data_IF_540266479807
#
_entry.id   IF_540266479807
#
_cell.length_a   1.000
_cell.length_b   1.000
_cell.length_c   1.000
_cell.angle_alpha   90.00
_cell.angle_beta   90.00
_cell.angle_gamma   90.00
#
_symmetry.space_group_name_H-M   'P 1'
#
loop_
_entity.id
_entity.type
_entity.pdbx_description
1 polymer ?
#
# COMPACT_ATOMS: atom_id res chain seq x y z
N UNK A 1 -30.44 -6.09 3.54
CA UNK A 1 -30.62 -5.37 1.92
C UNK A 1 -29.81 -4.25 1.48
N UNK A 2 -28.40 -4.55 1.32
CA UNK A 2 -27.76 -3.48 1.44
C UNK A 2 -28.23 -2.00 0.31
N UNK A 3 -28.99 -0.73 0.92
CA UNK A 3 -29.40 0.05 0.35
C UNK A 3 -28.14 0.66 -0.78
N UNK A 4 -28.27 0.50 -1.62
CA UNK A 4 -27.61 1.62 -3.11
C UNK A 4 -26.36 1.07 -3.25
N UNK A 5 -25.33 0.15 -3.60
CA UNK A 5 -24.46 0.52 -4.18
C UNK A 5 -24.18 -0.80 -5.11
N UNK A 6 -23.78 -1.23 -5.93
CA UNK A 6 -23.15 -2.12 -6.99
C UNK A 6 -22.27 -2.92 -6.79
N UNK A 7 -22.20 -4.37 -7.53
CA UNK A 7 -21.44 -5.06 -6.56
C UNK A 7 -20.15 -4.78 -6.61
N UNK A 8 -19.53 -3.95 -8.05
CA UNK A 8 -18.50 -3.57 -7.87
C UNK A 8 -17.40 -2.42 -7.12
N UNK A 9 -18.59 -2.09 -6.06
CA UNK A 9 -18.43 -1.26 -4.85
C UNK A 9 -17.53 -1.70 -3.93
N UNK A 10 -17.83 -2.72 -3.80
CA UNK A 10 -16.78 -3.90 -2.62
C UNK A 10 -15.63 -4.75 -3.58
N UNK A 11 -15.78 -4.61 -4.45
CA UNK A 11 -14.50 -5.71 -5.70
C UNK A 11 -13.03 -5.33 -5.04
N UNK A 12 -12.88 -3.62 -5.45
CA UNK A 12 -11.44 -3.64 -5.01
C UNK A 12 -10.64 -3.99 -3.75
N UNK A 13 -11.18 -3.42 -2.67
CA UNK A 13 -10.69 -3.77 -1.71
C UNK A 13 -10.81 -5.10 -1.01
N UNK A 14 -11.54 -6.01 -2.03
CA UNK A 14 -11.68 -7.44 -1.62
C UNK A 14 -10.44 -8.02 -2.61
N UNK A 15 -10.34 -7.59 -3.66
CA UNK A 15 -9.04 -8.50 -4.67
C UNK A 15 -8.12 -7.51 -3.96
N UNK A 16 -7.83 -6.51 -3.17
CA UNK A 16 -6.28 -6.12 -2.66
C UNK A 16 -6.08 -7.13 -1.44
N UNK A 17 -7.34 -7.66 -0.42
CA UNK A 17 -7.19 -8.39 0.37
C UNK A 17 -6.37 -9.67 -0.17
N UNK A 18 -7.15 -10.35 -0.99
CA UNK A 18 -7.08 -11.73 -1.45
C UNK A 18 -5.52 -11.31 -2.42
N UNK A 19 -5.25 -10.82 -3.19
CA UNK A 19 -4.11 -10.66 -4.12
C UNK A 19 -2.66 -10.20 -2.60
N UNK A 20 -3.04 -9.69 -1.65
CA UNK A 20 -2.10 -9.02 -0.32
C UNK A 20 -1.64 -10.47 0.07
N UNK A 21 -2.80 -11.59 0.74
CA UNK A 21 -2.41 -12.91 1.40
C UNK A 21 -1.75 -13.56 -0.07
N UNK A 22 -2.52 -13.55 -1.22
CA UNK A 22 -1.59 -14.24 -2.25
C UNK A 22 0.20 -13.90 -2.39
N UNK A 23 0.31 -12.50 -2.08
CA UNK A 23 1.75 -12.28 -1.99
C UNK A 23 2.73 -12.61 -0.83
N UNK A 24 1.90 -12.09 0.44
CA UNK A 24 2.48 -12.50 1.88
C UNK A 24 2.68 -13.95 1.80
N UNK A 25 2.31 -14.65 1.17
CA UNK A 25 2.39 -16.18 1.08
C UNK A 25 2.99 -16.79 0.23
N UNK A 26 3.77 -15.97 -0.89
CA UNK A 26 4.71 -16.09 -2.16
C UNK A 26 6.44 -15.57 -1.36
N UNK A 27 5.63 -14.15 -0.48
CA UNK A 27 7.18 -13.41 -0.27
C UNK A 27 7.72 -14.87 1.11
N UNK A 28 6.73 -15.09 1.55
CA UNK A 28 7.96 -15.64 2.98
C UNK A 28 7.68 -17.12 2.47
N UNK A 29 7.23 -18.05 1.36
CA UNK A 29 8.02 -19.39 0.86
C UNK A 29 8.55 -19.05 -0.31
N UNK A 30 9.03 -18.07 -0.83
CA UNK A 30 9.96 -18.13 -1.76
C UNK A 30 11.30 -16.95 -1.27
N UNK A 31 11.02 -16.04 -0.46
CA UNK A 31 12.09 -15.33 -0.50
C UNK A 31 12.67 -15.66 0.24
N UNK A 32 14.34 -15.59 0.35
CA UNK A 32 14.99 -15.63 1.86
C UNK A 32 14.64 -15.65 2.88
N UNK A 33 15.46 -16.02 4.18
CA UNK A 33 14.80 -15.82 5.40
C UNK A 33 16.07 -14.93 5.66
N UNK A 34 15.15 -13.18 5.86
CA UNK A 34 16.48 -12.19 6.17
C UNK A 34 14.87 -10.59 6.66
N UNK A 35 15.94 -10.23 7.69
CA UNK A 35 14.86 -9.27 8.39
C UNK A 35 14.02 -8.32 7.14
N UNK A 36 14.74 -8.41 6.21
CA UNK A 36 14.00 -7.64 4.97
C UNK A 36 12.99 -8.00 4.39
N UNK A 37 12.93 -9.51 4.08
CA UNK A 37 11.83 -10.06 4.16
C UNK A 37 10.71 -10.20 5.38
N UNK A 38 10.96 -9.99 6.39
CA UNK A 38 9.94 -9.47 7.53
C UNK A 38 9.22 -8.21 7.54
N UNK A 39 10.18 -7.25 7.51
CA UNK A 39 9.78 -5.98 7.23
C UNK A 39 8.78 -6.11 5.59
N UNK A 40 9.36 -6.26 5.00
CA UNK A 40 8.24 -6.23 3.13
C UNK A 40 7.14 -7.09 3.71
N UNK A 41 6.82 -8.36 4.38
CA UNK A 41 5.63 -9.00 4.97
C UNK A 41 4.98 -7.92 5.86
N UNK A 42 5.84 -7.10 6.56
CA UNK A 42 5.34 -5.55 6.90
C UNK A 42 4.55 -4.48 6.16
N UNK A 43 4.93 -4.39 5.26
CA UNK A 43 4.33 -3.61 3.80
C UNK A 43 2.77 -4.25 3.55
N UNK A 44 3.15 -5.81 2.74
CA UNK A 44 1.90 -6.14 2.36
C UNK A 44 0.74 -6.64 3.76
N UNK A 45 1.38 -6.79 5.01
CA UNK A 45 -0.11 -6.67 5.82
C UNK A 45 -0.24 -5.40 6.31
N UNK A 46 0.22 -4.29 5.97
CA UNK A 46 -0.18 -2.93 6.15
C UNK A 46 -1.68 -2.46 5.05
N UNK A 47 -0.94 -3.44 3.88
CA UNK A 47 -1.89 -3.30 2.65
C UNK A 47 -3.23 -3.98 3.07
N UNK A 48 -3.13 -5.07 3.40
CA UNK A 48 -4.06 -6.05 3.69
C UNK A 48 -5.11 -5.36 4.70
N UNK A 49 -4.75 -4.72 5.82
CA UNK A 49 -5.15 -4.13 6.90
C UNK A 49 -5.84 -2.50 6.31
N UNK A 50 -5.11 -2.40 5.80
CA UNK A 50 -5.93 -1.07 5.35
C UNK A 50 -7.21 -1.60 4.16
N UNK A 51 -7.62 -2.81 3.34
CA UNK A 51 -7.74 -3.28 2.36
C UNK A 51 -8.78 -3.66 2.96
N UNK A 52 -8.72 -4.48 4.40
CA UNK A 52 -10.36 -4.91 5.28
C UNK A 52 -10.82 -3.82 5.59
N UNK A 53 -9.69 -2.55 5.91
CA UNK A 53 -10.51 -1.19 7.12
C UNK A 53 -11.98 -0.46 5.74
N UNK A 54 -11.22 -0.61 4.21
CA UNK A 54 -11.77 0.17 2.92
C UNK A 54 -12.97 -1.09 3.01
N UNK A 55 -12.86 -2.47 2.91
CA UNK A 55 -14.07 -3.48 2.85
C UNK A 55 -15.17 -3.39 3.78
N UNK A 56 -14.80 -2.86 5.16
CA UNK A 56 -15.58 -2.82 6.06
C UNK A 56 -16.21 -1.97 5.98
N UNK A 57 -15.85 -0.73 5.64
CA UNK A 57 -16.44 0.54 5.50
C UNK A 57 -17.44 0.34 4.53
N UNK A 58 -17.31 -0.36 3.30
CA UNK A 58 -17.69 -0.74 1.80
C UNK A 58 -18.90 -1.52 2.09
N UNK A 59 -19.09 -2.64 2.96
CA UNK A 59 -20.11 -3.87 3.47
C UNK A 59 -20.97 -3.23 4.65
N UNK A 60 -20.90 -2.06 5.00
CA UNK A 60 -21.49 -1.78 6.51
C UNK A 60 -22.59 -0.86 5.84
N UNK A 61 -23.78 -1.61 6.23
CA UNK A 61 -25.09 -1.07 5.86
C UNK A 61 -25.47 0.22 6.58
N UNK A 62 -24.97 0.51 7.95
CA UNK A 62 -25.36 1.64 8.77
C UNK A 62 -23.88 2.43 9.04
N UNK A 63 -24.17 3.81 9.01
CA UNK A 63 -23.01 4.62 8.23
C UNK A 63 -21.97 4.88 9.62
N UNK A 64 -22.67 4.55 10.59
CA UNK A 64 -21.67 4.67 12.29
C UNK A 64 -20.86 3.89 12.27
N UNK A 65 -21.32 2.09 11.67
CA UNK A 65 -20.05 1.00 11.35
C UNK A 65 -19.29 1.00 10.19
N UNK A 66 -19.58 2.01 9.46
CA UNK A 66 -18.77 2.57 7.98
C UNK A 66 -17.98 3.27 8.06
N UNK A 67 -18.22 4.40 9.48
CA UNK A 67 -17.12 5.39 10.01
C UNK A 67 -16.10 4.61 10.90
N UNK A 68 -16.19 3.79 11.57
CA UNK A 68 -16.13 2.96 12.76
C UNK A 68 -14.79 2.19 12.17
N UNK A 69 -14.83 1.78 10.77
CA UNK A 69 -14.00 1.07 9.81
C UNK A 69 -13.24 2.13 9.53
N UNK A 70 -13.21 3.33 8.89
CA UNK A 70 -12.90 4.17 8.04
C UNK A 70 -11.84 4.52 8.61
N UNK A 71 -12.43 5.48 9.75
CA UNK A 71 -11.28 5.59 10.95
C UNK A 71 -9.60 5.01 11.19
N UNK A 72 -9.53 3.46 10.92
CA UNK A 72 -8.33 2.88 10.59
C UNK A 72 -7.51 3.13 9.45
N UNK A 73 -8.47 3.66 8.57
CA UNK A 73 -7.66 3.60 7.06
C UNK A 73 -6.65 4.44 7.01
N UNK A 74 -5.81 6.05 7.45
CA UNK A 74 -4.85 6.10 7.73
C UNK A 74 -3.79 5.83 8.38
N UNK A 75 -4.06 4.89 9.46
CA UNK A 75 -3.34 4.00 10.49
C UNK A 75 -2.60 3.23 9.54
N UNK A 76 -3.34 2.34 8.99
CA UNK A 76 -3.00 1.22 8.06
C UNK A 76 -2.03 1.78 6.98
N UNK A 77 -2.05 2.76 6.06
CA UNK A 77 -1.24 3.38 5.13
C UNK A 77 0.12 4.06 5.95
N UNK A 78 -0.43 4.77 7.05
CA UNK A 78 0.97 5.33 7.72
C UNK A 78 2.17 4.05 7.83
N UNK A 79 0.96 2.84 8.63
CA UNK A 79 2.34 1.94 8.71
C UNK A 79 2.82 0.94 7.19
N UNK A 80 2.00 1.28 6.18
CA UNK A 80 2.80 0.65 5.42
C UNK A 80 3.67 1.63 4.86
N UNK A 81 3.89 2.96 4.78
CA UNK A 81 4.86 3.70 4.43
C UNK A 81 6.12 3.62 5.70
N UNK A 82 5.88 3.60 6.90
CA UNK A 82 6.97 2.93 8.03
C UNK A 82 7.37 1.62 7.66
N UNK A 83 6.90 0.57 7.35
CA UNK A 83 7.31 -0.95 7.18
C UNK A 83 8.27 -0.56 5.43
N UNK A 84 7.86 0.52 5.17
CA UNK A 84 8.85 0.53 3.83
C UNK A 84 9.97 1.09 3.77
N UNK A 85 9.63 2.31 4.76
CA UNK A 85 10.92 2.85 5.33
C UNK A 85 11.87 2.01 5.71
N UNK A 86 11.48 1.26 7.14
CA UNK A 86 12.05 0.20 7.62
C UNK A 86 12.74 -1.11 6.63
N UNK A 87 11.86 -1.28 5.38
CA UNK A 87 12.64 -2.28 4.50
C UNK A 87 13.52 -1.71 4.09
N UNK A 88 13.68 -0.57 3.09
CA UNK A 88 14.45 0.41 2.54
C UNK A 88 15.76 0.23 3.40
N UNK A 89 15.94 1.16 4.92
CA UNK A 89 16.82 0.69 5.15
C UNK A 89 17.36 -0.54 5.64
N UNK A 90 16.91 -1.39 5.89
CA UNK A 90 17.25 -2.91 6.10
C UNK A 90 17.62 -3.06 4.86
N UNK A 91 17.05 -3.36 3.83
CA UNK A 91 17.87 -3.52 2.66
C UNK A 91 18.84 -3.16 1.99
N UNK A 92 18.79 -1.55 2.10
CA UNK A 92 20.45 -1.09 1.92
C UNK A 92 21.56 -1.07 2.95
N UNK A 93 20.81 -1.42 3.88
CA UNK A 93 21.81 -1.36 4.86
C UNK A 93 22.49 -0.01 5.78
N UNK A 94 21.61 1.32 5.66
CA UNK A 94 21.56 2.30 5.85
C UNK A 94 21.27 2.71 7.11
N UNK A 95 22.50 3.32 7.33
CA UNK A 95 22.64 3.66 8.53
C UNK A 95 21.53 5.10 8.79
N UNK A 96 20.50 4.69 9.58
CA UNK A 96 19.15 6.13 10.07
C UNK A 96 19.53 6.77 11.15
N UNK A 97 19.13 7.75 11.37
CA UNK A 97 18.96 8.07 12.25
C UNK A 97 18.27 8.20 13.71
N UNK A 98 18.43 7.44 14.45
CA UNK A 98 17.52 6.63 15.73
C UNK A 98 16.33 7.92 16.19
N UNK A 99 16.74 9.12 15.91
CA UNK A 99 15.42 10.31 16.38
C UNK A 99 14.76 10.53 15.48
N UNK A 100 14.49 10.07 13.99
CA UNK A 100 13.95 10.00 12.83
C UNK A 100 12.97 8.51 13.58
N UNK A 101 13.70 7.70 13.53
CA UNK A 101 12.59 6.14 13.84
C UNK A 101 11.93 6.46 15.00
N UNK A 102 12.45 7.11 15.96
CA UNK A 102 11.63 7.60 17.47
C UNK A 102 10.34 8.27 16.84
N UNK A 103 10.51 9.22 15.99
CA UNK A 103 9.59 10.09 15.66
C UNK A 103 8.54 9.48 14.78
N UNK A 104 8.89 8.55 14.17
CA UNK A 104 8.07 7.68 13.22
C UNK A 104 7.27 6.94 13.99
N UNK A 105 7.47 6.73 15.46
CA UNK A 105 6.78 5.60 16.11
C UNK A 105 5.98 5.98 16.69
N UNK A 106 6.28 7.54 17.35
CA UNK A 106 6.16 8.01 18.04
C UNK A 106 4.32 8.58 17.25
N UNK A 107 4.80 8.92 15.77
CA UNK A 107 3.18 9.48 15.33
C UNK A 107 2.57 8.48 14.93
N UNK A 108 3.12 7.21 14.64
CA UNK A 108 2.17 6.18 14.45
C UNK A 108 1.30 5.84 16.02
N UNK A 109 1.67 6.20 17.31
CA UNK A 109 1.26 5.51 18.41
C UNK A 109 0.30 6.80 18.68
N UNK A 110 0.65 8.07 18.38
CA UNK A 110 -0.58 8.94 18.19
C UNK A 110 -1.74 8.76 17.27
N UNK A 111 -1.19 8.99 15.96
CA UNK A 111 -2.31 8.27 15.09
C UNK A 111 -3.13 6.98 15.53
N UNK A 112 -2.68 5.66 16.14
CA UNK A 112 -3.59 4.82 16.91
C UNK A 112 -4.65 5.56 17.66
N UNK A 113 -4.02 6.65 18.98
CA UNK A 113 -5.09 7.06 19.36
C UNK A 113 -6.16 7.81 19.23
N UNK A 114 -5.59 8.69 18.13
CA UNK A 114 -6.64 9.69 17.62
C UNK A 114 -7.69 9.09 16.55
N UNK A 115 -7.23 7.87 16.10
CA UNK A 115 -8.02 7.29 14.83
C UNK A 115 -9.85 7.59 15.48
N UNK A 116 -9.79 6.36 16.91
CA UNK A 116 -11.29 6.38 16.93
C UNK A 116 -11.74 7.52 17.33
N UNK A 117 -10.98 8.75 17.92
CA UNK A 117 -11.65 9.82 18.12
C UNK A 117 -12.10 10.68 17.11
N UNK A 118 -11.90 10.57 15.67
CA UNK A 118 -12.30 11.06 14.75
C UNK A 118 -11.14 12.12 14.32
N UNK A 119 -10.09 12.45 14.93
CA UNK A 119 -9.72 13.51 14.42
C UNK A 119 -8.57 13.24 12.98
N UNK A 120 -8.22 11.80 12.64
CA UNK A 120 -7.89 11.10 11.35
C UNK A 120 -9.27 11.36 10.19
N UNK A 121 -10.39 11.05 10.16
CA UNK A 121 -11.14 11.00 9.53
C UNK A 121 -12.67 11.10 10.84
N UNK A 122 -12.98 12.21 10.50
CA UNK A 122 -14.00 13.17 10.94
C UNK A 122 -15.42 12.65 10.72
N UNK A 123 -15.72 12.16 8.97
CA UNK A 123 -17.25 11.30 8.71
C UNK A 123 -16.95 11.30 7.52
N UNK A 124 -18.08 10.52 7.11
CA UNK A 124 -18.67 10.14 6.10
C UNK A 124 -19.34 10.92 4.73
N UNK A 125 -19.28 11.21 3.83
CA UNK A 125 -19.93 12.04 2.85
C UNK A 125 -20.22 10.58 1.62
N UNK A 126 -21.66 10.78 1.09
CA UNK A 126 -21.97 9.75 0.00
C UNK A 126 -21.41 10.59 -1.29
N UNK A 127 -20.54 9.78 -2.14
CA UNK A 127 -20.91 10.51 -3.16
C UNK A 127 -20.97 9.16 -3.99
N UNK A 128 -21.03 9.44 -5.68
CA UNK A 128 -21.82 8.45 -6.65
C UNK A 128 -21.47 7.32 -6.55
N UNK A 129 -19.78 7.04 -6.37
CA UNK A 129 -19.31 5.73 -6.08
C UNK A 129 -19.54 5.21 -5.07
N UNK A 130 -20.14 6.05 -3.89
CA UNK A 130 -19.88 5.28 -2.51
C UNK A 130 -19.72 6.19 -1.59
N UNK A 131 -19.23 5.78 -0.19
CA UNK A 131 -18.76 5.97 1.23
C UNK A 131 -17.15 7.12 0.56
N UNK A 132 -17.31 8.23 0.86
CA UNK A 132 -15.51 8.74 1.01
C UNK A 132 -15.51 9.45 2.34
N UNK A 133 -14.34 9.62 2.72
CA UNK A 133 -13.90 10.33 3.84
C UNK A 133 -14.32 11.72 4.12
N UNK A 134 -14.31 12.23 4.96
CA UNK A 134 -14.29 13.49 5.25
C UNK A 134 -13.15 14.19 5.91
N UNK A 135 -12.01 14.03 5.63
CA UNK A 135 -10.92 14.42 6.65
C UNK A 135 -11.18 15.10 7.59
N UNK A 136 -10.54 14.71 8.56
CA UNK A 136 -10.24 15.30 10.49
C UNK A 136 -8.92 16.23 10.47
N UNK A 137 -9.10 17.18 11.17
CA UNK A 137 -8.13 18.09 11.72
C UNK A 137 -6.37 17.23 11.44
N UNK A 138 -6.51 15.95 11.71
CA UNK A 138 -5.18 15.40 11.50
C UNK A 138 -4.63 14.86 10.32
N UNK A 139 -5.93 15.09 9.37
CA UNK A 139 -5.95 14.33 8.14
C UNK A 139 -4.70 14.55 7.23
N UNK A 140 -4.60 15.78 6.87
CA UNK A 140 -3.36 16.26 6.09
C UNK A 140 -2.20 16.37 7.09
N UNK A 141 -2.01 17.00 7.95
CA UNK A 141 -0.65 16.65 9.17
C UNK A 141 0.26 15.12 8.86
N UNK A 142 -0.80 14.26 9.28
CA UNK A 142 -0.22 12.77 9.21
C UNK A 142 0.13 12.02 7.67
N UNK A 143 -1.04 13.19 6.78
CA UNK A 143 -0.62 12.40 5.32
C UNK A 143 1.03 13.07 5.30
N UNK A 144 0.79 14.69 5.18
CA UNK A 144 2.26 15.14 5.45
C UNK A 144 3.22 14.26 5.62
N UNK A 145 3.45 13.86 6.85
CA UNK A 145 4.44 13.21 7.96
C UNK A 145 4.31 11.48 7.17
N UNK A 146 3.26 11.14 6.64
CA UNK A 146 3.36 9.75 5.81
C UNK A 146 4.49 9.88 4.34
N UNK A 147 4.04 11.31 3.97
CA UNK A 147 4.91 11.43 2.75
C UNK A 147 6.23 11.59 3.14
N UNK A 148 6.56 12.28 4.45
CA UNK A 148 8.42 12.57 4.57
C UNK A 148 8.88 10.90 4.58
N UNK A 149 7.83 10.00 5.76
CA UNK A 149 9.02 9.03 5.78
C UNK A 149 8.78 8.14 4.48
N UNK A 150 8.04 7.71 3.64
CA UNK A 150 7.73 7.53 2.19
C UNK A 150 8.67 7.95 1.45
N UNK A 151 8.96 9.08 1.38
CA UNK A 151 10.20 9.85 0.39
C UNK A 151 12.00 9.33 0.74
N UNK A 152 11.51 9.66 2.40
CA UNK A 152 12.75 9.07 2.91
C UNK A 152 13.06 7.57 2.55
N UNK A 153 12.17 7.21 2.91
CA UNK A 153 12.65 5.44 1.95
C UNK A 153 13.05 5.62 0.91
N UNK A 154 12.65 6.20 -0.19
CA UNK A 154 12.97 6.42 -1.69
C UNK A 154 13.83 6.96 -1.74
N UNK A 155 14.63 8.07 -0.89
CA UNK A 155 16.14 8.60 -0.65
C UNK A 155 16.77 8.16 -0.23
N UNK A 156 16.74 6.46 0.54
CA UNK A 156 17.25 5.29 0.59
C UNK A 156 17.74 4.39 -0.46
N UNK A 157 16.57 4.28 -1.37
CA UNK A 157 17.18 3.50 -2.40
C UNK A 157 17.66 4.00 -3.56
N UNK A 158 17.16 5.27 -3.88
CA UNK A 158 18.15 5.98 -4.90
C UNK A 158 19.59 6.19 -4.64
N UNK A 159 20.19 6.21 -2.92
CA UNK A 159 21.05 6.41 -2.95
C UNK A 159 21.96 5.02 -3.08
N UNK A 160 21.32 4.31 -2.29
CA UNK A 160 22.15 2.96 -2.79
C UNK A 160 22.41 2.72 -4.19
N UNK A 161 21.01 3.22 -5.06
CA UNK A 161 21.40 2.94 -6.59
C UNK A 161 22.48 3.70 -7.45
N UNK A 162 23.11 4.86 -6.62
CA UNK A 162 23.92 5.36 -7.26
C UNK A 162 25.48 4.78 -6.87
N UNK A 163 25.18 4.08 -5.85
CA UNK A 163 26.74 3.92 -4.92
C UNK A 163 27.30 2.15 -5.62
N UNK A 164 26.00 1.36 -5.52
CA UNK A 164 26.13 0.05 -5.97
C UNK A 164 26.93 -0.17 -7.30
N UNK A 165 27.62 -0.90 -7.16
CA UNK A 165 28.38 -1.35 -8.18
C UNK A 165 28.11 -2.89 -9.01
N UNK A 166 26.91 -3.78 -8.10
CA UNK A 166 26.25 -4.71 -8.94
C UNK A 166 25.13 -4.33 -9.82
N UNK A 167 24.99 -4.74 -10.78
CA UNK A 167 24.40 -4.82 -11.77
C UNK A 167 23.18 -4.79 -11.35
N UNK A 168 23.15 -6.46 -11.01
CA UNK A 168 22.03 -7.22 -10.54
C UNK A 168 21.15 -6.08 -9.64
N UNK A 169 21.65 -5.68 -8.28
CA UNK A 169 21.59 -5.24 -6.94
C UNK A 169 21.06 -3.26 -7.93
N UNK A 170 21.53 -3.06 -8.70
CA UNK A 170 21.02 -1.60 -9.48
C UNK A 170 19.31 -1.86 -10.21
N UNK A 171 19.58 -2.99 -10.60
CA UNK A 171 18.72 -3.22 -11.48
C UNK A 171 17.07 -3.73 -10.79
N UNK A 172 17.46 -4.09 -9.86
CA UNK A 172 16.24 -4.19 -8.31
C UNK A 172 15.59 -3.17 -7.49
N UNK A 173 16.98 -2.09 -7.69
CA UNK A 173 16.82 -1.25 -7.15
C UNK A 173 15.63 -0.08 -7.58
N UNK A 174 16.36 -0.13 -8.87
CA UNK A 174 15.33 0.68 -9.99
C UNK A 174 13.90 -0.17 -10.28
N UNK A 175 13.12 -1.13 -9.82
CA UNK A 175 12.52 -1.80 -9.73
C UNK A 175 11.55 -1.06 -8.56
N UNK A 176 11.93 -1.46 -7.56
CA UNK A 176 11.43 -0.58 -6.50
C UNK A 176 11.29 0.70 -5.91
N UNK A 177 12.26 1.80 -6.96
CA UNK A 177 12.34 2.97 -7.05
C UNK A 177 10.70 3.41 -8.27
N UNK A 178 11.00 2.65 -9.45
CA UNK A 178 10.00 2.76 -10.01
C UNK A 178 8.41 2.74 -9.39
N UNK A 179 8.42 1.21 -9.08
CA UNK A 179 7.36 1.14 -7.89
C UNK A 179 6.46 1.79 -7.02
N UNK A 180 7.65 2.65 -6.54
CA UNK A 180 7.22 3.46 -4.97
C UNK A 180 6.82 4.73 -5.61
N UNK A 181 6.53 5.30 -7.49
CA UNK A 181 5.79 6.20 -8.18
C UNK A 181 4.21 5.59 -8.08
N UNK A 182 4.10 4.76 -7.90
CA UNK A 182 2.48 4.11 -8.55
C UNK A 182 1.64 5.06 -6.97
N UNK A 183 1.88 4.84 -6.27
CA UNK A 183 0.99 5.22 -4.42
C UNK A 183 0.96 7.11 -5.05
N UNK A 184 2.38 7.27 -5.54
CA UNK A 184 1.91 9.00 -5.55
C UNK A 184 1.34 9.00 -6.67
N UNK A 185 0.85 8.54 -7.88
CA UNK A 185 -0.05 8.81 -8.85
C UNK A 185 -1.37 8.58 -8.31
N UNK A 186 -1.23 7.50 -7.65
CA UNK A 186 -2.51 6.97 -7.12
C UNK A 186 -3.26 8.30 -5.88
N UNK A 187 -2.62 8.60 -5.27
CA UNK A 187 -2.92 9.60 -4.07
C UNK A 187 -3.44 11.41 -4.68
N UNK A 188 -2.65 11.46 -6.27
CA UNK A 188 -2.81 13.12 -6.97
C UNK A 188 -3.84 12.37 -7.91
N UNK A 189 -4.21 11.49 -8.11
CA UNK A 189 -5.71 11.45 -8.93
C UNK A 189 -6.59 10.85 -7.72
N UNK A 190 -6.74 10.57 -6.81
CA UNK A 190 -7.89 10.44 -5.67
C UNK A 190 -8.27 11.84 -5.43
N UNK A 191 -7.29 12.91 -5.77
CA UNK A 191 -7.64 13.90 -4.83
C UNK A 191 -7.96 15.21 -6.13
N UNK A 192 -7.32 14.72 -7.15
CA UNK A 192 -7.34 15.43 -8.21
C UNK A 192 -8.93 15.11 -9.01
N UNK A 193 -9.39 13.99 -9.20
CA UNK A 193 -10.11 13.75 -9.58
C UNK A 193 -11.74 12.79 -8.46
N UNK A 194 -12.72 13.05 -9.65
CA UNK A 194 -14.04 12.27 -8.54
C UNK A 194 -14.24 10.75 -8.85
N UNK A 195 -12.91 10.35 -9.87
CA UNK A 195 -12.76 8.83 -10.10
C UNK A 195 -13.20 8.01 -8.63
N UNK A 196 -13.47 6.65 -8.81
CA UNK A 196 -13.32 5.87 -7.58
C UNK A 196 -11.88 5.71 -7.35
N UNK A 197 -11.38 5.57 -6.26
CA UNK A 197 -10.53 5.45 -5.48
C UNK A 197 -9.28 4.96 -6.62
N UNK A 198 -8.66 5.53 -7.01
CA UNK A 198 -7.47 4.79 -8.42
C UNK A 198 -5.80 4.28 -7.17
N UNK A 199 -5.93 4.78 -6.04
CA UNK A 199 -5.19 4.77 -5.03
C UNK A 199 -5.08 3.55 -4.85
N UNK A 200 -6.45 2.56 -4.59
CA UNK A 200 -6.39 1.18 -4.14
C UNK A 200 -5.51 0.34 -5.27
N UNK A 201 -5.64 0.14 -6.53
CA UNK A 201 -4.96 -0.19 -7.52
C UNK A 201 -3.35 0.10 -7.89
N UNK A 202 -3.37 1.50 -7.27
CA UNK A 202 -1.79 1.92 -7.48
C UNK A 202 -1.04 1.30 -6.04
N UNK A 203 -2.11 1.37 -5.43
CA UNK A 203 -0.69 0.36 -3.86
C UNK A 203 -1.21 -0.93 -4.23
N UNK A 204 -1.37 -1.74 -4.98
CA UNK A 204 -1.73 -2.95 -4.98
C UNK A 204 -0.36 -2.81 -6.28
N UNK A 205 -0.87 -2.28 -7.19
CA UNK A 205 0.72 -2.30 -8.50
C UNK A 205 1.70 -2.36 -7.64
N UNK A 206 2.04 -1.05 -6.68
CA UNK A 206 3.41 -0.97 -5.94
C UNK A 206 3.93 -2.42 -5.06
N UNK A 207 3.11 -2.39 -4.50
CA UNK A 207 3.21 -4.10 -3.91
C UNK A 207 3.23 -5.22 -4.84
N UNK A 208 2.63 -5.35 -5.57
CA UNK A 208 2.99 -6.57 -6.79
C UNK A 208 4.25 -6.36 -7.44
N UNK A 209 4.77 -5.13 -7.75
CA UNK A 209 6.19 -4.76 -8.62
C UNK A 209 7.34 -5.09 -7.43
N UNK A 210 7.20 -4.70 -6.09
CA UNK A 210 8.17 -4.91 -4.94
C UNK A 210 8.50 -6.23 -4.94
N UNK A 211 7.08 -6.92 -4.60
CA UNK A 211 6.95 -8.33 -4.65
C UNK A 211 8.10 -9.16 -5.81
N UNK A 212 8.33 -8.46 -6.84
CA UNK A 212 9.11 -9.32 -7.87
C UNK A 212 10.13 -8.94 -8.01
N UNK A 213 10.44 -7.66 -7.56
CA UNK A 213 11.74 -7.17 -7.61
C UNK A 213 12.58 -8.20 -6.32
N UNK A 214 11.54 -8.29 -5.40
CA UNK A 214 12.39 -9.09 -4.27
C UNK A 214 12.28 -10.86 -4.59
N UNK A 215 11.61 -11.08 -5.40
CA UNK A 215 12.01 -12.66 -6.03
C UNK A 215 12.58 -12.58 -7.58
N UNK A 216 12.48 -11.71 -8.44
CA UNK A 216 13.12 -12.05 -9.63
C UNK A 216 14.74 -11.85 -9.88
N UNK A 217 15.35 -11.18 -9.29
CA UNK A 217 16.61 -11.42 -9.06
C UNK A 217 17.66 -12.00 -7.97
N UNK A 218 16.70 -13.63 -7.99
CA UNK A 218 17.47 -14.53 -7.53
C UNK A 218 17.00 -15.81 -7.99
N UNK A 219 15.97 -15.68 -9.17
CA UNK A 219 15.94 -16.77 -9.92
C UNK A 219 16.47 -17.94 -10.41
N UNK A 220 17.68 -18.09 -10.41
CA UNK A 220 17.93 -19.16 -10.58
C UNK A 220 17.87 -20.42 -9.54
N UNK A 221 17.70 -19.95 -8.59
CA UNK A 221 17.25 -20.86 -7.73
C UNK A 221 15.67 -21.24 -7.21
N UNK A 222 14.67 -20.04 -7.86
CA UNK A 222 13.35 -20.27 -7.44
C UNK A 222 12.56 -21.15 -8.51
N UNK A 223 11.81 -22.37 -8.00
CA UNK A 223 10.74 -23.18 -8.46
C UNK A 223 10.18 -22.22 -9.94
N UNK A 224 10.28 -22.63 -10.53
CA UNK A 224 9.12 -22.40 -12.05
C UNK A 224 7.78 -21.29 -11.76
N UNK A 225 7.14 -21.77 -10.67
CA UNK A 225 5.54 -21.74 -10.36
C UNK A 225 5.55 -20.24 -9.67
N UNK A 226 6.75 -20.13 -8.91
CA UNK A 226 6.87 -18.51 -8.54
C UNK A 226 6.72 -17.63 -9.53
N UNK A 227 7.75 -17.96 -10.49
CA UNK A 227 7.47 -16.84 -11.43
C UNK A 227 6.08 -16.58 -12.50
N UNK A 228 5.20 -17.88 -12.30
CA UNK A 228 4.22 -18.20 -13.16
C UNK A 228 3.30 -17.71 -11.99
N UNK A 229 3.17 -17.85 -10.82
CA UNK A 229 2.31 -17.10 -10.13
C UNK A 229 2.14 -15.28 -10.22
N UNK A 230 3.50 -14.81 -10.18
CA UNK A 230 3.91 -13.64 -10.47
C UNK A 230 3.09 -13.11 -11.00
N UNK A 231 3.84 -13.73 -12.48
CA UNK A 231 3.54 -13.14 -13.78
C UNK A 231 1.80 -13.02 -13.76
N UNK A 232 1.26 -14.24 -13.56
CA UNK A 232 -0.34 -14.06 -13.42
C UNK A 232 -0.49 -13.19 -12.75
N UNK A 233 -0.30 -12.69 -11.60
CA UNK A 233 -1.14 -12.46 -10.74
C UNK A 233 -0.69 -10.46 -11.23
N UNK A 234 0.42 -9.82 -11.98
CA UNK A 234 0.68 -9.40 -12.62
C UNK A 234 -0.13 -8.84 -13.58
N UNK A 235 -0.41 -9.96 -14.83
CA UNK A 235 -1.67 -9.94 -15.78
C UNK A 235 -2.82 -9.73 -15.15
N UNK A 236 -3.31 -10.56 -14.39
CA UNK A 236 -4.45 -10.22 -13.65
C UNK A 236 -4.50 -8.74 -13.18
N UNK A 237 -3.57 -8.22 -12.74
CA UNK A 237 -3.78 -6.48 -11.98
C UNK A 237 -3.48 -5.86 -13.41
N UNK A 238 -2.90 -6.03 -14.33
CA UNK A 238 -3.07 -5.32 -15.59
C UNK A 238 -3.72 -5.41 -16.69
N UNK A 239 -4.99 -6.12 -16.33
CA UNK A 239 -6.28 -6.36 -17.19
C UNK A 239 -7.21 -6.40 -16.46
N UNK A 240 -6.90 -6.09 -15.11
CA UNK A 240 -8.39 -5.77 -14.53
C UNK A 240 -8.22 -4.31 -14.45
N UNK A 241 -6.85 -3.50 -14.39
CA UNK A 241 -6.61 -1.99 -14.73
C UNK A 241 -7.71 -1.28 -15.73
N UNK A 242 -7.39 -1.85 -16.74
CA UNK A 242 -8.24 -1.41 -17.60
C UNK A 242 -9.23 -2.03 -18.08
N UNK A 243 -9.83 -3.07 -17.54
CA UNK A 243 -11.23 -3.52 -17.66
C UNK A 243 -12.08 -2.79 -16.98
N UNK A 244 -11.45 -2.41 -15.89
CA UNK A 244 -12.06 -1.47 -14.34
C UNK A 244 -12.42 -0.28 -15.43
N UNK A 245 -11.14 0.18 -15.87
CA UNK A 245 -11.56 1.51 -16.62
C UNK A 245 -12.65 2.04 -17.76
N UNK A 246 -12.66 1.12 -18.74
CA UNK A 246 -13.56 0.47 -19.67
C UNK A 246 -15.13 0.68 -18.88
N UNK A 247 -15.52 -0.06 -17.86
CA UNK A 247 -16.46 -0.02 -17.21
C UNK A 247 -16.80 1.03 -16.91
N UNK A 248 -15.66 2.19 -16.36
CA UNK A 248 -16.37 3.39 -15.98
C UNK A 248 -16.50 4.61 -16.93
N UNK A 249 -16.02 4.16 -18.12
CA UNK A 249 -16.60 4.37 -19.71
C UNK A 249 -17.67 4.82 -20.15
N UNK A 250 -18.38 3.51 -19.84
CA UNK A 250 -19.36 2.91 -21.01
C UNK A 250 -20.74 3.53 -19.57
#
# INVERSE_FOLDING_TARGET
MTEGFDAGYAMPPLIVIIVGVALVAVVVAFAPPARSRSLFVGVLASLILWGLAVLGMRLSGEPRTALAWNRWTPVAIYLMFLFFYLFAREYTRARGERRFLVACYTVLAFAILAAPMGFLVKDLRVEPYGYAPVPGVLAIPLGAVGLVVFSAAIRTLVHRYRVTTSDEERTRLLYLIAAACFPFVGALLDIASNLPPVGIWANLVFCATCSIALLEYRLLDIPQVARRTLTYLVLGVMVALPYVLTLLVL
#
